data_IF_918842907222
#
_entry.id   IF_918842907222
#
_cell.length_a   1.000
_cell.length_b   1.000
_cell.length_c   1.000
_cell.angle_alpha   90.00
_cell.angle_beta   90.00
_cell.angle_gamma   90.00
#
_symmetry.space_group_name_H-M   'P 1'
#
loop_
_entity.id
_entity.type
_entity.pdbx_description
1 polymer ?
#
# COMPACT_ATOMS: atom_id res chain seq x y z
N UNK A 1 1.77 5.20 -14.71
CA UNK A 1 1.67 6.53 -15.75
C UNK A 1 2.91 7.18 -14.85
N UNK A 2 3.18 8.03 -13.94
CA UNK A 2 3.91 8.73 -13.15
C UNK A 2 5.60 7.75 -13.41
N UNK A 3 5.52 7.21 -12.43
CA UNK A 3 6.72 6.47 -12.52
C UNK A 3 7.76 5.61 -14.09
N UNK A 4 6.65 5.35 -15.41
CA UNK A 4 7.13 5.31 -16.27
C UNK A 4 7.61 6.99 -17.43
N UNK A 5 6.99 7.45 -16.75
CA UNK A 5 8.11 9.27 -17.67
C UNK A 5 8.81 9.54 -16.79
N UNK A 6 9.14 8.99 -15.56
CA UNK A 6 9.88 9.69 -14.44
C UNK A 6 11.73 9.21 -15.47
N UNK A 7 11.67 8.04 -15.65
CA UNK A 7 12.80 7.39 -16.73
C UNK A 7 13.48 8.40 -17.78
N UNK A 8 12.64 8.75 -18.83
CA UNK A 8 12.98 9.64 -19.55
C UNK A 8 13.51 11.20 -19.32
N UNK A 9 12.50 11.46 -18.51
CA UNK A 9 12.76 12.65 -17.84
C UNK A 9 13.89 13.20 -16.88
N UNK A 10 14.46 12.19 -15.80
CA UNK A 10 15.31 11.99 -15.43
C UNK A 10 16.96 11.85 -16.36
N UNK A 11 16.59 11.49 -17.48
CA UNK A 11 17.58 11.39 -18.89
C UNK A 11 17.54 12.52 -19.37
N UNK A 12 16.85 13.50 -19.47
CA UNK A 12 16.77 15.01 -20.02
C UNK A 12 17.68 15.74 -19.35
N UNK A 13 17.07 15.43 -17.82
CA UNK A 13 17.47 16.95 -17.02
C UNK A 13 18.82 16.38 -15.96
N UNK A 14 19.28 15.01 -16.24
CA UNK A 14 20.15 15.15 -14.80
C UNK A 14 21.58 14.21 -16.19
N UNK A 15 21.85 14.91 -17.29
CA UNK A 15 22.99 14.55 -17.75
C UNK A 15 22.73 12.97 -18.41
N UNK A 16 21.95 12.71 -19.30
CA UNK A 16 21.73 11.33 -19.77
C UNK A 16 22.25 10.71 -18.55
N UNK A 17 21.72 10.65 -17.15
CA UNK A 17 22.24 9.56 -16.20
C UNK A 17 21.90 8.21 -16.41
N UNK A 18 22.52 7.51 -15.81
CA UNK A 18 21.63 5.87 -15.66
C UNK A 18 20.64 5.64 -14.75
N UNK A 19 19.86 5.11 -15.05
CA UNK A 19 18.26 4.58 -14.43
C UNK A 19 18.50 3.39 -14.06
N UNK A 20 18.45 3.15 -12.36
CA UNK A 20 18.43 1.65 -12.24
C UNK A 20 16.76 1.90 -11.73
N UNK A 21 15.85 1.32 -12.34
CA UNK A 21 14.77 0.90 -11.63
C UNK A 21 14.07 -0.38 -10.48
N UNK A 22 13.63 0.06 -9.24
CA UNK A 22 13.15 -1.41 -8.52
C UNK A 22 11.74 -0.69 -8.36
N UNK A 23 11.64 -2.34 -7.60
CA UNK A 23 9.92 -2.24 -7.54
C UNK A 23 9.93 -2.98 -5.99
N UNK A 24 9.20 -3.19 -5.70
CA UNK A 24 8.85 -3.84 -4.39
C UNK A 24 7.50 -4.44 -4.65
N UNK A 25 7.83 -5.95 -4.40
CA UNK A 25 6.48 -7.03 -4.32
C UNK A 25 5.77 -6.69 -3.03
N UNK A 26 4.85 -6.51 -2.78
CA UNK A 26 4.07 -6.37 -1.03
C UNK A 26 3.09 -7.04 -1.88
N UNK A 27 2.85 -7.70 -2.71
CA UNK A 27 1.40 -8.37 -2.67
C UNK A 27 0.34 -7.79 -3.98
N UNK A 28 0.76 -6.99 -4.54
CA UNK A 28 -0.14 -6.14 -5.74
C UNK A 28 -0.86 -6.94 -6.45
N UNK A 29 -0.03 -8.45 -7.09
CA UNK A 29 -0.36 -9.12 -7.92
C UNK A 29 -0.28 -9.13 -9.57
N UNK A 30 -0.88 -9.07 -10.60
CA UNK A 30 -0.63 -9.09 -12.02
C UNK A 30 -0.57 -7.61 -12.20
N UNK A 31 -0.08 -6.55 -11.26
CA UNK A 31 0.22 -5.03 -11.38
C UNK A 31 1.96 -5.60 -11.69
N UNK A 32 2.43 -6.08 -11.50
CA UNK A 32 3.96 -6.28 -11.56
C UNK A 32 4.28 -7.00 -13.10
N UNK A 33 3.22 -7.89 -13.89
CA UNK A 33 2.91 -8.61 -15.04
C UNK A 33 3.97 -7.22 -16.35
N UNK A 34 4.67 -7.77 -16.83
CA UNK A 34 5.77 -6.92 -18.11
C UNK A 34 6.29 -6.07 -17.48
N UNK A 35 6.64 -5.56 -16.05
CA UNK A 35 7.46 -4.50 -15.67
C UNK A 35 8.73 -4.35 -15.92
N UNK A 36 9.77 -5.87 -16.19
CA UNK A 36 11.20 -5.36 -16.68
C UNK A 36 10.69 -4.72 -18.24
N UNK A 37 10.36 -5.48 -19.05
CA UNK A 37 9.75 -5.13 -20.45
C UNK A 37 9.89 -3.82 -21.28
N UNK A 38 9.08 -3.33 -19.89
CA UNK A 38 8.35 -1.83 -19.80
C UNK A 38 9.58 -1.13 -19.12
N UNK A 39 10.09 -0.93 -18.02
CA UNK A 39 11.36 -0.43 -17.29
C UNK A 39 12.37 -0.37 -18.72
N UNK A 40 13.05 -0.98 -18.86
CA UNK A 40 13.76 -1.69 -20.17
C UNK A 40 13.44 -0.42 -21.23
N UNK A 41 11.89 -0.66 -21.85
CA UNK A 41 11.92 0.15 -23.18
C UNK A 41 12.07 1.70 -22.68
N UNK A 42 11.59 2.36 -21.54
CA UNK A 42 11.53 3.38 -21.62
C UNK A 42 12.66 3.96 -20.85
N UNK A 43 13.73 3.34 -21.09
CA UNK A 43 15.32 3.61 -20.90
C UNK A 43 15.67 3.62 -19.31
N UNK A 44 15.38 2.46 -18.44
CA UNK A 44 15.95 2.02 -17.30
C UNK A 44 17.22 0.72 -17.82
N UNK A 45 18.28 1.21 -17.22
CA UNK A 45 19.32 0.33 -17.36
C UNK A 45 19.43 -1.15 -16.78
N UNK A 46 18.28 -1.22 -15.46
CA UNK A 46 17.99 -2.65 -15.12
C UNK A 46 16.69 -2.29 -14.19
N UNK A 47 16.41 -3.16 -13.91
CA UNK A 47 15.21 -3.81 -13.05
C UNK A 47 15.11 -3.91 -11.87
N UNK A 48 15.17 -4.36 -11.05
CA UNK A 48 14.96 -5.10 -9.76
C UNK A 48 13.37 -5.28 -8.96
N UNK A 49 13.12 -6.47 -9.15
CA UNK A 49 11.55 -6.50 -8.45
C UNK A 49 12.19 -7.64 -6.90
N UNK A 50 11.90 -6.88 -5.73
CA UNK A 50 12.05 -7.11 -4.47
C UNK A 50 10.72 -7.87 -4.00
N UNK A 51 10.96 -9.31 -3.76
CA UNK A 51 9.99 -9.65 -3.05
C UNK A 51 9.79 -9.63 -1.59
N UNK A 52 8.81 -8.40 -0.97
CA UNK A 52 9.05 -8.01 0.44
C UNK A 52 7.91 -8.29 0.84
N UNK A 53 7.03 -9.76 0.25
CA UNK A 53 5.58 -9.67 1.03
C UNK A 53 6.08 -10.31 2.73
N UNK A 54 6.73 -11.18 2.76
CA UNK A 54 6.94 -11.74 4.19
C UNK A 54 7.78 -11.07 5.18
N UNK A 55 8.50 -10.06 4.63
CA UNK A 55 8.99 -8.93 5.50
C UNK A 55 7.65 -8.18 5.89
N UNK A 56 7.04 -7.52 5.15
CA UNK A 56 6.06 -6.75 5.19
C UNK A 56 5.17 -7.16 6.40
N UNK A 57 4.84 -8.63 5.87
CA UNK A 57 4.04 -8.91 7.23
C UNK A 57 4.66 -9.19 8.71
N UNK A 58 5.53 -9.56 8.49
CA UNK A 58 6.28 -9.83 9.89
C UNK A 58 6.87 -8.53 10.79
N UNK A 59 7.55 -7.74 9.88
CA UNK A 59 8.18 -6.74 10.37
C UNK A 59 7.48 -5.24 9.94
N UNK A 60 6.32 -5.56 9.58
CA UNK A 60 5.60 -4.36 9.76
C UNK A 60 3.49 -4.06 9.74
N UNK A 61 3.21 -5.52 9.74
CA UNK A 61 1.64 -5.52 10.00
C UNK A 61 1.93 -6.20 10.75
N UNK A 62 2.48 -7.23 11.57
CA UNK A 62 2.50 -7.85 12.69
C UNK A 62 2.15 -6.49 13.87
N UNK A 63 3.69 -5.66 14.09
CA UNK A 63 4.29 -4.66 14.98
C UNK A 63 2.73 -3.79 14.93
N UNK A 64 1.95 -3.31 14.02
CA UNK A 64 0.67 -2.74 13.64
C UNK A 64 -0.05 -3.41 14.37
N UNK A 65 -0.28 -4.59 14.19
CA UNK A 65 -1.42 -5.64 14.58
C UNK A 65 -1.21 -5.56 16.54
N UNK A 66 -0.38 -6.00 16.82
CA UNK A 66 0.17 -5.58 18.16
C UNK A 66 0.03 -4.56 18.72
N UNK A 67 0.38 -3.33 18.47
CA UNK A 67 0.20 -1.83 18.74
C UNK A 67 -1.16 -1.34 18.69
N UNK A 68 -2.33 -2.82 17.69
CA UNK A 68 -3.61 -1.92 17.66
C UNK A 68 -3.46 -0.46 17.04
N UNK A 69 -2.54 -0.25 15.88
CA UNK A 69 -2.21 1.16 15.52
C UNK A 69 -3.44 0.89 14.32
N UNK A 70 -3.66 2.49 14.11
CA UNK A 70 -4.94 2.52 13.14
C UNK A 70 -5.41 4.24 13.05
N UNK A 71 -5.67 4.61 11.96
CA UNK A 71 -5.60 6.37 11.69
C UNK A 71 -7.17 6.38 11.33
N UNK A 72 -8.06 6.66 11.91
CA UNK A 72 -9.49 7.33 11.64
C UNK A 72 -10.35 5.79 11.42
N UNK A 73 -9.88 4.65 11.59
CA UNK A 73 -10.32 3.67 11.44
C UNK A 73 -9.54 2.80 10.27
N UNK A 74 -9.29 3.40 9.31
CA UNK A 74 -7.73 2.84 8.60
C UNK A 74 -6.82 2.05 9.44
N UNK A 75 -6.62 0.37 8.82
CA UNK A 75 -6.01 -0.22 9.33
C UNK A 75 -4.14 -0.10 8.71
N UNK A 76 -4.03 1.23 8.05
CA UNK A 76 -2.79 1.55 7.44
C UNK A 76 -1.98 1.04 6.34
N UNK A 77 -2.81 0.12 5.65
CA UNK A 77 -1.94 -0.73 4.50
C UNK A 77 -1.25 -0.15 3.64
N UNK A 78 -1.14 1.39 3.30
CA UNK A 78 -0.23 2.22 2.59
C UNK A 78 0.48 2.36 3.17
N UNK A 79 0.15 3.29 4.82
CA UNK A 79 0.95 3.51 5.55
C UNK A 79 2.45 2.95 5.96
N UNK A 80 1.80 1.47 6.25
CA UNK A 80 3.76 1.00 6.49
C UNK A 80 4.11 -0.20 5.55
N UNK A 81 2.81 -0.25 4.23
CA UNK A 81 3.88 -0.42 3.14
C UNK A 81 4.82 0.25 2.35
N UNK A 82 4.77 1.73 2.31
CA UNK A 82 5.58 2.66 1.57
C UNK A 82 6.83 2.14 2.46
N UNK A 83 7.15 2.47 3.41
CA UNK A 83 8.47 2.57 4.84
C UNK A 83 9.21 1.36 3.98
N UNK A 84 8.36 -0.12 3.89
CA UNK A 84 8.66 -1.45 3.72
C UNK A 84 9.78 -1.37 2.05
N UNK A 85 8.72 -0.69 1.28
CA UNK A 85 9.11 -0.68 -0.05
C UNK A 85 10.68 0.88 0.06
N UNK A 86 10.68 1.83 0.54
CA UNK A 86 11.47 2.40 0.68
C UNK A 86 12.57 2.32 1.53
N UNK A 87 12.67 0.89 2.19
CA UNK A 87 13.98 0.16 2.61
C UNK A 87 14.20 -0.64 1.53
N UNK A 88 13.77 -1.44 0.83
CA UNK A 88 14.29 -2.67 -0.41
C UNK A 88 14.96 -1.33 -1.32
N UNK A 89 14.49 0.08 -1.97
CA UNK A 89 14.87 1.09 -2.79
C UNK A 89 16.39 1.47 -1.82
N UNK A 90 16.61 1.70 -0.75
CA UNK A 90 17.66 2.24 -0.09
C UNK A 90 18.87 0.98 -0.24
N UNK A 91 18.33 -0.41 0.21
CA UNK A 91 19.44 -0.73 -0.02
C UNK A 91 19.77 -1.27 -1.39
N UNK A 92 18.97 -1.15 -2.40
CA UNK A 92 19.44 -1.40 -3.87
C UNK A 92 20.13 -0.31 -3.69
N UNK A 93 19.59 0.98 -3.53
CA UNK A 93 20.57 2.34 -3.83
C UNK A 93 22.18 2.29 -2.93
N UNK A 94 22.31 1.45 -2.28
CA UNK A 94 23.52 1.50 -1.99
C UNK A 94 24.64 0.28 -2.28
N UNK A 95 24.11 -0.70 -2.85
CA UNK A 95 24.52 -1.63 -3.36
C UNK A 95 24.77 -1.60 -5.23
N UNK A 96 24.09 -0.32 -5.57
CA UNK A 96 24.15 0.10 -7.05
C UNK A 96 25.37 1.76 -6.88
N UNK A 97 25.90 1.85 -5.88
CA UNK A 97 26.50 3.01 -5.53
C UNK A 97 25.77 3.99 -6.29
N UNK A 98 24.38 4.21 -5.92
CA UNK A 98 23.75 5.18 -6.74
C UNK A 98 23.94 7.03 -5.98
N UNK A 99 23.77 7.90 -6.74
CA UNK A 99 24.33 9.05 -6.28
C UNK A 99 22.81 10.00 -5.70
N UNK A 100 21.34 9.18 -6.37
CA UNK A 100 20.28 9.76 -5.69
C UNK A 100 19.01 8.21 -5.98
N UNK A 101 18.12 8.66 -4.96
CA UNK A 101 16.81 8.21 -5.11
C UNK A 101 15.72 8.78 -5.38
N UNK A 102 15.27 8.55 -6.78
CA UNK A 102 13.76 9.34 -7.17
C UNK A 102 12.83 8.37 -6.97
N UNK A 103 11.39 9.37 -6.71
CA UNK A 103 9.97 8.32 -6.53
C UNK A 103 8.97 9.82 -6.97
N UNK A 104 8.12 8.78 -7.94
CA UNK A 104 7.09 9.61 -8.33
C UNK A 104 5.35 9.59 -8.23
N UNK A 105 5.88 10.12 -6.24
CA UNK A 105 4.75 10.26 -5.71
C UNK A 105 4.71 12.02 -5.87
N UNK A 106 3.18 12.11 -6.03
CA UNK A 106 2.80 13.36 -5.98
C UNK A 106 3.08 14.45 -4.79
N UNK A 107 2.94 15.63 -4.51
CA UNK A 107 2.67 16.41 -3.52
C UNK A 107 1.57 16.66 -3.14
N UNK A 108 0.53 16.24 -3.37
CA UNK A 108 -1.14 16.02 -2.65
C UNK A 108 -0.97 14.87 -1.31
N UNK A 109 -0.27 13.65 -2.29
CA UNK A 109 -0.67 12.81 -1.08
C UNK A 109 0.14 12.42 0.04
N UNK A 110 -0.22 11.73 0.84
CA UNK A 110 0.53 10.93 2.28
C UNK A 110 1.76 10.22 2.03
N UNK A 111 1.97 10.17 0.49
CA UNK A 111 3.11 8.59 -0.22
C UNK A 111 4.25 9.39 -0.44
N UNK A 112 4.29 10.56 -0.50
CA UNK A 112 5.77 11.31 -0.95
C UNK A 112 6.31 11.72 0.86
N UNK A 113 5.73 11.98 1.65
CA UNK A 113 6.23 12.03 3.18
C UNK A 113 6.63 10.59 3.81
N UNK A 114 5.39 9.69 3.86
CA UNK A 114 6.18 8.25 3.92
C UNK A 114 7.52 7.47 3.19
N UNK A 115 7.73 7.78 1.89
CA UNK A 115 9.00 7.54 1.53
C UNK A 115 9.87 8.33 1.60
N UNK A 116 10.04 9.80 1.89
CA UNK A 116 10.83 10.72 1.76
C UNK A 116 11.72 10.33 3.69
N UNK A 117 10.61 10.44 4.64
CA UNK A 117 10.77 10.66 5.95
C UNK A 117 11.92 9.03 6.47
N UNK A 118 11.31 7.69 5.29
CA UNK A 118 12.32 6.14 5.57
C UNK A 118 13.53 6.06 4.88
N UNK A 119 13.52 7.31 3.75
CA UNK A 119 14.39 7.68 2.94
C UNK A 119 15.76 7.88 3.38
N UNK A 120 15.29 9.60 4.21
CA UNK A 120 15.96 10.42 5.29
C UNK A 120 16.88 9.46 6.34
N UNK A 121 15.96 8.27 6.99
CA UNK A 121 16.08 7.97 8.30
C UNK A 121 17.24 6.39 7.43
N UNK A 122 16.92 5.93 5.88
CA UNK A 122 17.85 4.65 5.99
C UNK A 122 19.07 4.98 5.08
N UNK A 123 18.84 5.96 4.20
CA UNK A 123 19.77 7.10 3.69
C UNK A 123 19.78 8.16 3.46
N UNK A 124 20.49 8.67 4.87
CA UNK A 124 20.43 10.20 4.78
C UNK A 124 21.29 10.89 3.61
N UNK A 125 22.27 10.17 3.76
CA UNK A 125 23.77 11.06 2.61
C UNK A 125 23.33 11.34 0.92
N UNK A 126 21.90 10.33 0.55
CA UNK A 126 21.69 10.52 -0.46
C UNK A 126 20.61 11.63 -1.01
N UNK A 127 20.62 11.68 -2.25
CA UNK A 127 19.73 13.18 -2.73
C UNK A 127 18.40 12.31 -3.13
N UNK A 128 17.05 12.78 -2.95
CA UNK A 128 15.98 12.48 -2.73
C UNK A 128 15.21 13.46 -4.10
N UNK A 129 14.87 13.01 -5.33
CA UNK A 129 14.34 13.50 -6.67
C UNK A 129 13.18 13.31 -6.18
N UNK A 130 12.31 14.54 -6.11
CA UNK A 130 10.81 14.33 -6.73
C UNK A 130 10.45 15.15 -7.63
N UNK A 131 10.32 14.59 -8.96
CA UNK A 131 9.73 15.29 -10.02
C UNK A 131 8.84 15.98 -9.89
N UNK A 132 7.73 15.77 -9.31
CA UNK A 132 6.35 16.43 -9.51
C UNK A 132 6.64 17.99 -8.76
N UNK A 133 7.68 18.02 -7.88
CA UNK A 133 8.29 19.51 -7.35
C UNK A 133 9.02 20.52 -8.09
N UNK A 134 9.48 19.60 -9.32
CA UNK A 134 10.41 19.82 -10.44
C UNK A 134 10.06 20.37 -11.92
N UNK A 135 9.30 19.37 -12.35
CA UNK A 135 9.30 19.61 -13.90
C UNK A 135 7.38 20.34 -13.60
N UNK A 136 7.12 20.85 -15.30
CA UNK A 136 6.05 21.37 -15.72
C UNK A 136 5.04 20.69 -15.93
N UNK A 137 5.10 19.56 -16.01
CA UNK A 137 4.01 18.76 -16.26
C UNK A 137 2.87 18.57 -14.91
N UNK A 138 1.71 19.31 -14.86
CA UNK A 138 0.71 19.45 -14.00
C UNK A 138 -0.45 18.54 -14.07
N UNK A 139 -1.19 17.94 -15.00
CA UNK A 139 -2.16 17.25 -15.37
C UNK A 139 -1.67 15.97 -15.84
N UNK A 140 -2.91 14.99 -15.65
CA UNK A 140 -2.77 13.59 -15.85
C UNK A 140 -2.49 13.89 -17.49
N UNK A 141 -3.42 14.42 -18.37
CA UNK A 141 -3.17 14.89 -20.08
C UNK A 141 -1.93 15.24 -20.44
N UNK A 142 -1.34 15.86 -19.77
CA UNK A 142 0.19 16.22 -19.74
C UNK A 142 1.31 15.46 -19.53
N UNK A 143 1.10 14.43 -18.51
CA UNK A 143 1.39 13.36 -18.63
C UNK A 143 1.55 12.53 -19.85
N UNK A 144 0.17 12.29 -20.43
CA UNK A 144 -0.03 11.44 -21.42
C UNK A 144 0.43 11.94 -22.61
N UNK A 145 0.59 13.16 -22.52
CA UNK A 145 1.07 13.59 -23.80
C UNK A 145 2.87 13.74 -24.03
N UNK A 146 3.17 13.67 -22.84
CA UNK A 146 4.66 13.44 -22.47
C UNK A 146 5.00 11.80 -22.63
N UNK A 147 4.11 10.90 -22.27
CA UNK A 147 4.84 9.71 -22.72
C UNK A 147 4.32 9.26 -24.31
N UNK A 148 3.62 9.76 -24.32
CA UNK A 148 3.01 9.75 -26.35
C UNK A 148 4.00 10.29 -26.76
N UNK A 149 4.49 11.55 -26.58
CA UNK A 149 6.00 12.14 -27.75
C UNK A 149 6.96 10.93 -26.97
N UNK A 150 7.41 10.42 -26.34
CA UNK A 150 8.64 10.07 -25.81
C UNK A 150 8.17 8.16 -26.04
N UNK A 151 7.23 7.90 -26.91
CA UNK A 151 6.86 6.39 -27.51
C UNK A 151 6.62 5.39 -26.48
N UNK A 152 6.29 6.04 -25.29
CA UNK A 152 6.66 5.23 -23.85
C UNK A 152 4.51 4.63 -23.94
N UNK A 153 4.67 2.95 -23.70
CA UNK A 153 3.80 1.65 -23.52
C UNK A 153 2.32 2.22 -22.55
N UNK A 154 1.84 3.03 -22.76
CA UNK A 154 0.48 3.64 -21.63
C UNK A 154 -0.62 1.78 -21.93
N UNK A 155 -0.64 1.33 -20.61
CA UNK A 155 -2.01 0.88 -20.65
C UNK A 155 -2.85 1.44 -19.93
N UNK A 156 -3.68 2.61 -20.13
CA UNK A 156 -4.38 3.67 -19.81
C UNK A 156 -6.10 3.70 -20.39
N UNK A 157 -6.97 2.98 -19.53
CA UNK A 157 -8.13 3.39 -20.10
C UNK A 157 -8.44 4.64 -19.71
N UNK A 158 -8.94 5.54 -20.30
CA UNK A 158 -8.91 7.51 -19.95
C UNK A 158 -10.22 7.72 -18.79
N UNK A 159 -11.50 6.17 -19.09
CA UNK A 159 -12.51 6.69 -18.67
C UNK A 159 -12.93 6.22 -17.53
N UNK A 160 -12.69 4.66 -17.21
CA UNK A 160 -13.66 3.83 -15.79
C UNK A 160 -12.64 3.26 -14.47
N UNK A 161 -11.72 4.15 -14.24
CA UNK A 161 -10.77 2.96 -13.40
C UNK A 161 -10.45 3.84 -11.90
N UNK A 162 -11.15 3.40 -11.28
CA UNK A 162 -10.64 3.94 -9.61
C UNK A 162 -9.29 3.93 -9.23
N UNK A 163 -8.70 4.93 -8.93
CA UNK A 163 -7.43 4.81 -8.56
C UNK A 163 -7.53 3.59 -6.97
N UNK A 164 -6.59 2.46 -7.75
CA UNK A 164 -6.60 1.52 -6.95
C UNK A 164 -5.00 1.24 -6.18
N UNK A 165 -4.56 0.91 -4.82
CA UNK A 165 -3.62 0.54 -4.04
C UNK A 165 -3.65 -0.74 -3.31
N UNK A 166 -3.25 -1.50 -4.40
CA UNK A 166 -3.26 -3.37 -3.66
C UNK A 166 -2.14 -3.63 -2.90
N UNK A 167 -1.92 -4.48 -1.69
CA UNK A 167 -1.02 -5.40 -1.22
C UNK A 167 -1.63 -6.48 -0.11
N UNK A 168 -0.77 -7.02 0.01
CA UNK A 168 -1.41 -8.54 1.22
C UNK A 168 -2.18 -8.25 2.14
N UNK A 169 -2.18 -6.63 2.49
CA UNK A 169 -3.10 -6.55 3.64
C UNK A 169 -4.23 -5.67 3.18
N UNK A 170 -4.06 -5.28 1.96
CA UNK A 170 -5.71 -4.65 2.01
C UNK A 170 -5.61 -4.07 -0.19
N UNK A 171 -6.94 -3.63 -0.21
CA UNK A 171 -7.03 -2.67 -1.12
C UNK A 171 -7.53 -1.13 -1.29
N UNK A 172 -7.10 -0.52 -1.69
CA UNK A 172 -8.19 0.56 -1.49
C UNK A 172 -8.70 1.11 -2.92
N UNK A 173 -9.96 1.88 -2.57
CA UNK A 173 -10.54 2.71 -4.29
C UNK A 173 -10.59 4.08 -3.74
N UNK A 174 -10.10 4.79 -4.68
CA UNK A 174 -10.21 6.44 -4.69
C UNK A 174 -10.69 7.30 -6.15
N UNK A 175 -11.13 8.11 -5.82
CA UNK A 175 -11.68 8.99 -6.85
C UNK A 175 -12.94 8.64 -7.77
N UNK A 176 -13.07 8.91 -9.19
CA UNK A 176 -14.77 9.10 -9.48
C UNK A 176 -15.73 9.72 -8.75
N UNK A 177 -16.64 8.51 -8.79
CA UNK A 177 -18.05 8.65 -8.43
C UNK A 177 -17.42 8.82 -6.59
N UNK A 178 -16.69 8.22 -5.99
CA UNK A 178 -16.32 8.79 -4.70
C UNK A 178 -15.82 9.91 -4.57
N UNK A 179 -15.94 10.37 -5.55
CA UNK A 179 -15.08 12.04 -4.92
C UNK A 179 -16.47 13.11 -4.43
N UNK A 180 -17.19 12.49 -4.63
CA UNK A 180 -18.80 12.95 -4.09
C UNK A 180 -19.17 12.27 -2.98
N UNK A 181 -18.95 12.89 -1.41
CA UNK A 181 -19.34 12.18 -0.73
C UNK A 181 -20.73 11.76 -0.92
N UNK A 182 -21.56 12.81 -1.03
CA UNK A 182 -22.98 11.85 -1.84
C UNK A 182 -23.32 10.70 -2.42
N UNK A 183 -22.91 10.19 -3.10
CA UNK A 183 -22.40 8.66 -3.72
C UNK A 183 -22.59 7.86 -2.99
N UNK A 184 -23.00 6.71 -2.82
CA UNK A 184 -22.94 5.09 -2.16
C UNK A 184 -21.57 4.79 -3.19
N UNK A 185 -20.84 3.81 -2.44
CA UNK A 185 -20.01 3.13 -2.65
C UNK A 185 -20.77 1.73 -3.67
N UNK A 186 -20.01 1.51 -4.56
CA UNK A 186 -20.52 0.13 -5.71
C UNK A 186 -20.04 -0.99 -4.98
N UNK A 187 -20.36 -1.29 -4.12
CA UNK A 187 -20.07 -2.87 -3.30
C UNK A 187 -21.11 -3.61 -3.66
N UNK A 188 -22.10 -3.57 -4.97
CA UNK A 188 -22.81 -4.58 -5.70
C UNK A 188 -22.21 -4.83 -7.20
N UNK A 189 -21.35 -4.09 -7.80
CA UNK A 189 -21.12 -3.70 -8.94
C UNK A 189 -19.78 -4.82 -8.92
N UNK A 190 -20.05 -5.30 -10.33
CA UNK A 190 -19.12 -6.44 -10.60
C UNK A 190 -17.78 -6.22 -10.63
N UNK A 191 -16.65 -6.65 -10.15
CA UNK A 191 -15.34 -6.56 -10.57
C UNK A 191 -14.96 -4.69 -9.50
N UNK A 192 -16.01 -4.29 -8.93
CA UNK A 192 -15.61 -3.50 -7.73
C UNK A 192 -14.88 -3.57 -6.76
N UNK A 193 -15.35 -4.80 -5.71
CA UNK A 193 -14.84 -5.30 -4.75
C UNK A 193 -13.71 -6.80 -5.78
N UNK A 194 -12.36 -6.72 -4.78
CA UNK A 194 -11.25 -7.60 -5.55
C UNK A 194 -10.97 -8.82 -4.07
N UNK A 195 -10.94 -8.09 -2.85
CA UNK A 195 -10.59 -9.05 -1.67
C UNK A 195 -11.98 -9.99 -1.37
N UNK A 196 -13.00 -9.55 -1.62
CA UNK A 196 -14.17 -9.61 -0.78
C UNK A 196 -15.35 -9.41 -1.30
N UNK A 197 -16.25 -10.03 -0.96
CA UNK A 197 -17.61 -9.64 -1.62
C UNK A 197 -18.80 -8.70 -0.58
N UNK A 198 -19.76 -8.07 -1.29
CA UNK A 198 -21.11 -7.43 -0.53
C UNK A 198 -21.18 -8.11 0.48
N UNK A 199 -21.60 -7.41 1.79
CA UNK A 199 -22.61 -8.32 2.58
C UNK A 199 -23.52 -8.91 2.41
N UNK A 200 -24.63 -8.02 1.39
CA UNK A 200 -25.70 -9.04 0.90
C UNK A 200 -25.42 -10.08 0.06
N UNK A 201 -24.24 -10.55 -0.13
CA UNK A 201 -23.62 -11.79 -1.18
C UNK A 201 -22.74 -12.18 0.01
N UNK A 202 -22.73 -12.20 1.40
CA UNK A 202 -22.20 -13.14 2.39
C UNK A 202 -22.75 -14.32 2.64
N UNK A 203 -22.05 -15.41 3.14
CA UNK A 203 -23.14 -16.69 3.23
C UNK A 203 -23.84 -16.20 4.87
N UNK A 204 -25.06 -16.80 4.90
CA UNK A 204 -26.07 -16.67 6.09
C UNK A 204 -25.24 -17.67 7.25
N UNK A 205 -24.88 -18.61 6.77
CA UNK A 205 -23.89 -19.63 7.84
C UNK A 205 -22.80 -19.49 8.60
N UNK A 206 -23.15 -18.48 9.71
CA UNK A 206 -21.59 -18.35 10.23
C UNK A 206 -20.17 -19.08 10.29
N UNK A 207 -19.22 -18.68 9.90
CA UNK A 207 -17.66 -19.58 9.83
C UNK A 207 -16.86 -19.17 11.26
N UNK A 208 -16.62 -20.54 12.11
CA UNK A 208 -16.07 -20.47 13.38
C UNK A 208 -14.54 -20.65 12.71
N UNK A 209 -13.47 -19.66 13.40
CA UNK A 209 -12.15 -19.87 13.32
C UNK A 209 -11.49 -20.03 14.35
N UNK A 210 -10.42 -20.27 14.75
CA UNK A 210 -8.97 -20.71 15.89
C UNK A 210 -8.06 -20.06 15.62
N UNK A 211 -7.55 -18.46 16.08
CA UNK A 211 -6.16 -18.75 15.70
C UNK A 211 -5.33 -18.44 16.81
N UNK A 212 -4.38 -19.14 16.85
CA UNK A 212 -3.00 -19.02 17.87
C UNK A 212 -2.38 -17.77 17.68
N UNK A 213 -1.77 -17.80 18.73
CA UNK A 213 -1.13 -16.20 19.24
C UNK A 213 -0.16 -16.66 20.03
N UNK A 214 0.93 -16.29 19.89
CA UNK A 214 2.17 -16.43 20.92
C UNK A 214 2.96 -14.86 20.53
N UNK A 215 3.14 -14.91 22.30
CA UNK A 215 3.84 -13.26 22.57
C UNK A 215 3.11 -12.15 21.56
N UNK A 216 1.42 -12.27 21.41
CA UNK A 216 0.56 -11.29 20.57
C UNK A 216 0.77 -11.25 19.11
N UNK A 217 1.26 -12.10 18.64
CA UNK A 217 1.74 -12.81 17.45
C UNK A 217 1.02 -13.99 16.75
N UNK A 218 0.39 -13.96 15.50
CA UNK A 218 -0.57 -14.86 15.28
C UNK A 218 0.26 -15.83 14.72
N UNK A 219 0.29 -17.35 14.84
CA UNK A 219 0.77 -18.29 15.08
C UNK A 219 0.15 -19.67 13.78
N UNK A 220 -1.21 -19.43 14.12
CA UNK A 220 -1.94 -20.84 13.63
C UNK A 220 -3.08 -20.59 13.22
N UNK A 221 -4.07 -20.98 12.09
CA UNK A 221 -5.40 -21.42 12.51
C UNK A 221 -6.01 -22.57 12.32
N UNK A 222 -6.80 -22.82 12.93
CA UNK A 222 -7.72 -24.43 13.53
C UNK A 222 -6.58 -25.00 13.83
N UNK A 223 -5.15 -24.65 14.14
CA UNK A 223 -4.31 -25.78 14.84
C UNK A 223 -3.43 -26.18 13.57
N UNK A 224 -3.35 -25.00 12.32
CA UNK A 224 -2.64 -25.52 11.29
C UNK A 224 -1.62 -24.17 11.47
N UNK A 225 0.29 -23.98 11.88
CA UNK A 225 1.17 -23.52 11.40
C UNK A 225 1.30 -22.64 10.54
N UNK A 226 1.28 -21.51 10.29
CA UNK A 226 1.79 -20.90 9.06
C UNK A 226 2.56 -19.77 9.12
N UNK A 227 3.31 -19.43 8.00
CA UNK A 227 4.31 -18.42 7.89
C UNK A 227 2.91 -17.06 8.13
N UNK A 228 3.70 -15.82 8.33
CA UNK A 228 3.31 -14.95 8.46
C UNK A 228 2.32 -14.51 7.19
N UNK A 229 2.74 -14.63 6.44
CA UNK A 229 2.35 -14.19 5.02
C UNK A 229 1.41 -15.28 4.07
N UNK A 230 1.48 -16.19 4.55
CA UNK A 230 0.40 -17.47 4.64
C UNK A 230 -0.95 -17.32 5.54
N UNK A 231 -0.43 -16.91 6.64
CA UNK A 231 -1.65 -16.67 7.60
C UNK A 231 -2.61 -15.48 7.16
N UNK A 232 -2.35 -14.25 6.61
CA UNK A 232 -2.70 -13.65 6.08
C UNK A 232 -3.56 -13.25 5.05
N UNK A 233 -2.78 -14.06 4.39
CA UNK A 233 -3.41 -14.23 2.80
C UNK A 233 -4.84 -15.28 3.12
N UNK A 234 -4.97 -16.25 4.38
CA UNK A 234 -5.77 -17.16 4.50
C UNK A 234 -6.80 -16.47 5.02
N UNK A 235 -6.70 -15.61 6.24
CA UNK A 235 -7.57 -14.78 7.22
C UNK A 235 -8.04 -13.95 5.49
N UNK A 236 -7.37 -13.23 5.01
CA UNK A 236 -7.77 -12.38 3.90
C UNK A 236 -9.24 -13.08 2.76
N UNK A 237 -8.59 -14.65 2.50
CA UNK A 237 -10.04 -15.60 1.75
C UNK A 237 -10.91 -15.51 2.65
N UNK A 238 -10.66 -15.98 3.90
CA UNK A 238 -12.16 -16.18 5.08
C UNK A 238 -12.88 -14.88 5.33
N UNK A 239 -12.03 -13.98 5.44
CA UNK A 239 -12.77 -12.38 5.57
C UNK A 239 -13.53 -12.09 4.43
N UNK A 240 -12.48 -12.30 3.10
CA UNK A 240 -13.65 -11.98 1.87
C UNK A 240 -14.55 -12.65 1.59
N UNK A 241 -14.53 -13.77 1.63
CA UNK A 241 -15.54 -14.58 1.05
C UNK A 241 -16.91 -14.38 2.31
N UNK A 242 -16.61 -14.00 3.55
CA UNK A 242 -17.89 -13.76 4.93
C UNK A 242 -18.45 -12.27 4.24
N UNK A 243 -17.97 -11.60 3.78
CA UNK A 243 -18.07 -10.03 3.71
C UNK A 243 -17.25 -9.15 4.54
N UNK A 244 -16.10 -9.30 5.51
CA UNK A 244 -15.69 -8.91 6.21
C UNK A 244 -14.62 -7.84 6.14
N UNK A 245 -14.70 -6.86 6.45
CA UNK A 245 -13.10 -5.58 6.31
C UNK A 245 -13.47 -4.57 5.16
N UNK A 246 -14.50 -4.52 4.49
CA UNK A 246 -15.04 -3.10 4.15
C UNK A 246 -15.37 -1.62 5.10
N UNK A 247 -14.62 -0.59 4.70
CA UNK A 247 -14.90 0.59 5.35
C UNK A 247 -14.64 1.76 3.75
N UNK A 248 -15.77 2.40 4.19
CA UNK A 248 -15.89 3.52 4.04
C UNK A 248 -15.63 5.11 4.49
N UNK A 249 -14.71 5.67 4.82
CA UNK A 249 -14.34 7.22 5.26
C UNK A 249 -13.33 8.24 4.33
N UNK A 250 -13.89 9.50 5.10
CA UNK A 250 -13.53 10.43 4.58
C UNK A 250 -12.43 10.90 5.78
N UNK A 251 -11.44 10.50 5.29
CA UNK A 251 -9.71 11.06 6.68
C UNK A 251 -9.49 11.87 5.78
N UNK A 252 -8.34 12.51 7.42
CA UNK A 252 -7.91 13.65 7.00
C UNK A 252 -6.82 13.46 6.73
N UNK A 253 -6.02 13.66 5.55
CA UNK A 253 -4.43 13.67 4.89
C UNK A 253 -4.10 14.23 5.67
N UNK A 254 -2.12 13.84 6.11
CA UNK A 254 -1.15 14.61 6.89
C UNK A 254 -0.97 16.07 5.93
N UNK A 255 -1.32 16.13 5.13
CA UNK A 255 -1.17 17.63 4.09
C UNK A 255 -2.71 18.35 3.67
N UNK A 256 -3.25 18.35 4.62
CA UNK A 256 -4.51 19.54 5.50
C UNK A 256 -5.43 19.13 4.29
N UNK A 257 -5.75 17.86 3.42
CA UNK A 257 -6.72 17.78 2.67
C UNK A 257 -7.70 16.37 3.09
N UNK A 258 -8.60 16.61 2.80
CA UNK A 258 -9.82 15.17 3.36
C UNK A 258 -10.12 14.63 2.00
N UNK A 259 -9.91 13.37 2.27
CA UNK A 259 -9.75 12.61 1.22
C UNK A 259 -10.90 11.39 1.25
N UNK A 260 -11.92 11.29 0.73
CA UNK A 260 -12.24 9.78 0.78
C UNK A 260 -11.79 8.43 -0.13
N UNK A 261 -11.71 7.33 0.81
CA UNK A 261 -11.05 6.04 0.27
C UNK A 261 -12.29 5.16 0.94
N UNK A 262 -12.82 3.99 0.37
CA UNK A 262 -12.94 2.67 0.26
C UNK A 262 -12.35 1.73 0.21
N UNK A 263 -11.88 1.01 1.81
CA UNK A 263 -11.09 -0.06 1.58
C UNK A 263 -11.29 -1.37 1.95
N UNK A 264 -11.33 -2.34 1.89
CA UNK A 264 -11.06 -3.70 1.26
C UNK A 264 -10.12 -4.40 2.55
N UNK A 265 -10.23 -4.89 3.62
CA UNK A 265 -9.27 -5.33 4.74
C UNK A 265 -9.30 -6.36 5.45
N UNK A 266 -9.86 -7.28 4.46
CA UNK A 266 -10.44 -8.46 5.54
C UNK A 266 -10.06 -9.40 6.40
N UNK A 267 -8.57 -10.00 6.12
CA UNK A 267 -7.91 -10.62 7.40
C UNK A 267 -7.35 -9.38 8.33
N UNK A 268 -6.85 -8.44 7.98
CA UNK A 268 -6.54 -7.24 9.11
C UNK A 268 -7.96 -7.01 9.51
N UNK A 269 -9.02 -6.98 9.19
CA UNK A 269 -10.18 -6.56 10.63
C UNK A 269 -10.23 -7.39 11.22
N UNK A 270 -10.27 -8.87 11.36
CA UNK A 270 -10.13 -10.26 12.12
C UNK A 270 -8.83 -10.26 12.89
N UNK A 271 -8.23 -10.10 12.04
CA UNK A 271 -6.75 -10.08 12.84
C UNK A 271 -6.62 -8.73 13.98
N UNK A 272 -7.52 -7.36 14.40
CA UNK A 272 -7.08 -6.57 14.78
C UNK A 272 -8.41 -6.84 16.13
N UNK A 273 -9.83 -7.37 15.39
CA UNK A 273 -10.54 -7.93 16.28
C UNK A 273 -10.31 -8.53 17.35
N UNK A 274 -9.14 -10.26 16.75
CA UNK A 274 -8.98 -10.97 17.39
C UNK A 274 -7.74 -10.81 18.43
N UNK A 275 -6.86 -9.95 18.44
CA UNK A 275 -5.91 -9.43 19.33
C UNK A 275 -6.32 -8.56 20.10
N UNK A 276 -7.22 -7.40 20.03
CA UNK A 276 -8.17 -6.54 21.07
C UNK A 276 -8.81 -7.41 21.86
N UNK A 277 -9.60 -8.85 21.41
CA UNK A 277 -9.93 -9.66 22.45
C UNK A 277 -8.98 -10.39 23.62
N UNK A 278 -8.11 -10.42 23.13
CA UNK A 278 -7.12 -10.98 24.13
C UNK A 278 -6.38 -9.93 24.71
N UNK A 279 -6.22 -8.80 24.50
CA UNK A 279 -5.95 -7.56 25.10
C UNK A 279 -6.59 -7.19 26.71
N UNK A 280 -7.89 -7.99 26.23
CA UNK A 280 -9.30 -7.37 27.17
C UNK A 280 -8.64 -8.32 28.34
N UNK A 281 -8.30 -9.24 27.82
CA UNK A 281 -8.40 -10.69 29.31
C UNK A 281 -6.61 -10.69 29.51
N UNK A 282 -5.64 -9.90 29.14
CA UNK A 282 -4.35 -10.14 29.18
C UNK A 282 -4.16 -8.71 29.87
N UNK A 283 -4.10 -7.49 29.81
CA UNK A 283 -3.87 -5.84 29.92
C UNK A 283 -4.61 -5.53 30.91
N UNK A 284 -3.39 -5.46 32.12
CA UNK A 284 -4.47 -4.71 33.04
C UNK A 284 -4.85 -3.23 32.90
N UNK A 285 -5.98 -2.25 33.66
CA UNK A 285 -6.75 -1.31 33.22
C UNK A 285 -5.80 -0.11 33.10
N UNK A 286 -5.08 -0.07 33.64
CA UNK A 286 -3.77 1.44 33.37
C UNK A 286 -2.96 1.69 32.33
N UNK A 287 -2.17 0.15 32.33
CA UNK A 287 -1.39 -0.44 31.19
C UNK A 287 -2.67 0.03 29.29
N UNK A 288 -3.77 -0.81 29.46
CA UNK A 288 -4.23 -1.01 28.26
C UNK A 288 -5.17 1.10 28.07
N UNK A 289 -5.59 1.52 29.01
CA UNK A 289 -5.45 2.84 28.95
C UNK A 289 -4.45 3.86 28.56
N UNK A 290 -3.30 3.68 28.88
CA UNK A 290 -2.04 3.75 28.62
C UNK A 290 -1.99 3.38 27.06
N UNK A 291 -1.68 2.55 26.89
CA UNK A 291 -1.55 2.20 25.49
C UNK A 291 -2.78 3.39 24.39
N UNK A 292 -4.24 2.76 24.42
CA UNK A 292 -5.16 4.03 24.28
C UNK A 292 -4.80 5.23 23.98
N UNK A 293 -3.62 5.96 24.81
CA UNK A 293 -3.44 7.39 24.96
C UNK A 293 -2.38 7.13 24.00
N UNK A 294 -1.27 6.50 23.77
CA UNK A 294 -0.32 6.32 22.90
C UNK A 294 -0.64 6.32 21.26
N UNK A 295 -1.61 5.69 20.89
CA UNK A 295 -1.71 5.96 19.16
C UNK A 295 -2.12 7.10 19.03
N UNK A 296 -2.40 7.98 19.50
CA UNK A 296 -2.97 9.56 19.26
C UNK A 296 -1.42 10.32 19.26
N UNK A 297 -0.45 10.20 19.31
CA UNK A 297 1.31 10.08 18.90
C UNK A 297 2.04 9.92 17.87
#
# INVERSE_FOLDING_TARGET
LDTSIIIPWLKENYNNCEVVAVSGDVGQGTELDGLEEKAIATGASKLYVLDLKEEYVKDYIFPCVKAGAEYEEYLLGTSHARPCIAKGLADIAKKEHADAICHGCTGKGNDQVRFELALKALAPDMEIIAPWREWDIKSREEEIEYAEAHNIPLKINRETNYSKDKNVWHLSHEGLDLEDPANEPQYLKDGFLELGVAPEKAPDEPTYITIHFEKGEPTAIDGVEMSPLALVEKLNELGGKNGIGLLDIVENRLVGMKSRGVYETPGGTILYKAHELLEMITLDRDTSHYKLSLIHI
#
